data_IF_353362268149
#
_entry.id   IF_353362268149
#
_cell.length_a   1.000
_cell.length_b   1.000
_cell.length_c   1.000
_cell.angle_alpha   90.00
_cell.angle_beta   90.00
_cell.angle_gamma   90.00
#
_symmetry.space_group_name_H-M   'P 1'
#
loop_
_entity.id
_entity.type
_entity.pdbx_description
1 polymer ?
#
# COMPACT_ATOMS: atom_id res chain seq x y z
N UNK A 1 1.03 3.38 16.19
CA UNK A 1 1.91 2.21 15.91
C UNK A 1 3.35 2.67 16.13
N UNK A 2 4.50 1.94 17.07
CA UNK A 2 5.76 1.87 16.42
C UNK A 2 6.43 1.09 15.76
N UNK A 3 6.56 1.39 14.28
CA UNK A 3 6.66 0.34 13.94
C UNK A 3 8.28 0.23 13.19
N UNK A 4 9.19 -1.07 13.92
CA UNK A 4 10.38 -1.00 14.41
C UNK A 4 11.06 -1.27 13.13
N UNK A 5 10.26 -1.71 11.82
CA UNK A 5 10.94 -2.02 10.44
C UNK A 5 11.53 -0.85 10.06
N UNK A 6 10.02 0.10 9.85
CA UNK A 6 10.39 1.73 9.57
C UNK A 6 11.98 2.31 10.04
N UNK A 7 11.90 2.42 11.68
CA UNK A 7 13.24 2.48 12.33
C UNK A 7 14.16 2.13 11.90
N UNK A 8 14.89 0.78 11.86
CA UNK A 8 15.55 -0.04 10.97
C UNK A 8 16.21 0.59 9.81
N UNK A 9 14.89 0.63 8.90
CA UNK A 9 15.34 1.00 7.74
C UNK A 9 15.79 2.61 7.79
N UNK A 10 15.39 3.50 8.62
CA UNK A 10 15.71 4.60 8.43
C UNK A 10 17.25 4.65 9.11
N UNK A 11 17.61 3.74 9.99
CA UNK A 11 18.86 4.24 10.60
C UNK A 11 19.75 3.54 10.02
N UNK A 12 19.32 2.67 8.74
CA UNK A 12 19.94 2.06 8.40
C UNK A 12 20.40 2.88 6.31
N UNK A 13 19.25 3.59 6.55
CA UNK A 13 19.87 4.71 5.40
C UNK A 13 20.96 5.66 5.85
N UNK A 14 20.85 6.42 7.07
CA UNK A 14 21.52 7.62 7.90
C UNK A 14 22.61 6.35 8.12
N UNK A 15 23.33 5.78 8.04
CA UNK A 15 24.36 4.80 8.29
C UNK A 15 25.36 4.90 7.06
N UNK A 16 24.00 5.14 5.74
CA UNK A 16 24.91 5.20 4.25
C UNK A 16 25.03 6.57 3.82
N UNK A 17 24.99 7.47 4.36
CA UNK A 17 25.20 9.33 4.21
C UNK A 17 23.98 9.49 3.79
N UNK A 18 22.56 9.23 3.99
CA UNK A 18 21.12 9.49 3.12
C UNK A 18 20.74 10.27 5.13
N UNK A 19 21.40 11.55 4.97
CA UNK A 19 21.23 12.20 6.57
C UNK A 19 19.42 12.95 6.12
N UNK A 20 19.44 13.31 5.04
CA UNK A 20 17.95 13.99 4.53
C UNK A 20 16.63 13.44 5.53
N UNK A 21 16.51 12.08 5.57
CA UNK A 21 16.02 10.95 5.36
C UNK A 21 14.95 11.45 7.12
N UNK A 22 14.28 11.79 7.31
CA UNK A 22 13.18 11.97 8.59
C UNK A 22 12.68 10.55 9.26
N UNK A 23 11.47 9.65 8.07
CA UNK A 23 11.06 9.04 8.59
C UNK A 23 10.96 8.11 7.69
N UNK A 24 10.93 6.67 7.80
CA UNK A 24 10.31 5.66 7.01
C UNK A 24 9.38 5.12 7.55
N UNK A 25 7.94 4.43 6.71
CA UNK A 25 7.46 3.50 6.94
C UNK A 25 7.33 2.39 6.49
N UNK A 26 7.11 1.26 6.65
CA UNK A 26 7.11 -0.11 6.37
C UNK A 26 5.88 -0.92 6.08
N UNK A 27 5.44 -0.99 4.93
CA UNK A 27 3.88 -1.15 4.60
C UNK A 27 3.71 -2.58 3.51
N UNK A 28 2.49 -3.11 3.42
CA UNK A 28 2.27 -3.76 2.47
C UNK A 28 2.09 -3.55 1.05
N UNK A 29 2.69 -3.64 -0.01
CA UNK A 29 1.87 -3.63 -1.48
C UNK A 29 0.95 -5.13 -1.98
N UNK A 30 0.27 -4.57 -2.45
CA UNK A 30 -1.03 -5.51 -2.84
C UNK A 30 -1.50 -5.56 -4.31
N UNK A 31 -1.24 -6.17 -5.26
CA UNK A 31 -1.92 -5.85 -6.42
C UNK A 31 -3.30 -6.87 -6.31
N UNK A 32 -4.28 -6.43 -7.00
CA UNK A 32 -5.51 -6.77 -6.90
C UNK A 32 -6.28 -6.61 -8.67
N UNK A 33 -6.59 -7.44 -9.46
CA UNK A 33 -7.51 -7.53 -10.88
C UNK A 33 -8.65 -8.29 -10.12
N UNK A 34 -9.71 -7.35 -10.58
CA UNK A 34 -11.02 -7.41 -10.49
C UNK A 34 -11.52 -6.55 -12.09
N UNK A 35 -12.75 -7.52 -11.95
CA UNK A 35 -13.88 -7.30 -12.85
C UNK A 35 -14.95 -6.17 -12.00
N UNK A 36 -14.84 -4.99 -12.95
CA UNK A 36 -16.17 -4.23 -12.26
C UNK A 36 -16.78 -4.05 -13.42
N UNK A 37 -18.07 -3.17 -13.19
CA UNK A 37 -18.84 -2.67 -14.05
C UNK A 37 -18.80 -1.15 -14.35
N UNK A 38 -18.40 -0.62 -13.54
CA UNK A 38 -17.41 1.13 -13.27
C UNK A 38 -16.48 0.75 -12.23
N UNK A 39 -15.85 2.38 -12.27
CA UNK A 39 -15.08 2.74 -11.18
C UNK A 39 -15.70 2.77 -9.96
N UNK A 40 -16.76 3.46 -10.03
CA UNK A 40 -17.35 3.71 -8.61
C UNK A 40 -17.66 1.80 -8.03
N UNK A 41 -18.07 1.09 -8.40
CA UNK A 41 -17.77 -0.33 -8.45
C UNK A 41 -16.78 -0.96 -7.59
N UNK A 42 -15.81 -0.83 -8.39
CA UNK A 42 -14.32 -1.44 -8.14
C UNK A 42 -13.62 -0.30 -7.06
N UNK A 43 -13.65 0.85 -6.80
CA UNK A 43 -13.70 1.65 -5.44
C UNK A 43 -14.41 0.85 -4.39
N UNK A 44 -15.81 0.78 -4.00
CA UNK A 44 -16.40 -0.03 -3.42
C UNK A 44 -15.95 -1.47 -2.74
N UNK A 45 -15.55 -2.39 -3.88
CA UNK A 45 -15.25 -3.12 -3.85
C UNK A 45 -13.68 -3.48 -3.38
N UNK A 46 -12.80 -2.80 -3.56
CA UNK A 46 -11.51 -2.72 -2.59
C UNK A 46 -11.21 -2.16 -1.62
N UNK A 47 -11.88 -1.25 -0.88
CA UNK A 47 -12.60 -0.41 -0.01
C UNK A 47 -12.92 -1.67 1.15
N UNK A 48 -14.09 -2.36 0.60
CA UNK A 48 -14.53 -3.53 1.67
C UNK A 48 -13.64 -5.03 1.70
N UNK A 49 -12.43 -4.77 0.50
CA UNK A 49 -11.39 -5.89 1.35
C UNK A 49 -10.74 -5.39 1.73
N UNK A 50 -10.06 -4.21 1.36
CA UNK A 50 -9.40 -3.73 2.72
C UNK A 50 -10.01 -3.31 4.31
N UNK A 51 -10.88 -3.06 4.48
CA UNK A 51 -11.27 -2.93 5.92
C UNK A 51 -12.12 -4.69 6.32
N UNK A 52 -11.64 -5.23 5.53
CA UNK A 52 -12.74 -6.60 6.07
C UNK A 52 -11.19 -7.48 6.27
N UNK A 53 -10.07 -7.50 5.53
CA UNK A 53 -8.59 -8.43 4.93
C UNK A 53 -7.48 -7.91 4.92
N UNK A 54 -7.35 -7.14 4.12
CA UNK A 54 -6.68 -6.88 3.12
C UNK A 54 -5.31 -5.73 4.71
N UNK A 55 -5.95 -4.97 5.23
CA UNK A 55 -5.73 -4.44 6.27
C UNK A 55 -6.14 -4.43 7.92
N UNK A 56 -5.45 -4.40 8.53
CA UNK A 56 -5.80 -4.77 10.22
C UNK A 56 -6.32 -2.79 10.37
N UNK A 57 -7.43 -2.60 10.69
CA UNK A 57 -8.53 -1.15 10.90
C UNK A 57 -7.76 -0.64 12.21
N UNK A 58 -7.08 -1.55 13.01
CA UNK A 58 -6.99 -1.14 14.57
C UNK A 58 -5.49 -0.62 14.12
N UNK A 59 -4.68 -0.82 13.53
CA UNK A 59 -3.00 -0.79 13.58
C UNK A 59 -2.74 -0.19 12.06
N UNK A 60 -2.85 -0.39 11.16
CA UNK A 60 -2.38 -0.43 9.79
C UNK A 60 -3.93 0.91 9.47
N UNK A 61 -2.97 1.49 8.65
CA UNK A 61 -4.13 3.00 7.52
C UNK A 61 -3.51 2.11 6.19
N UNK A 62 -4.48 2.33 5.19
CA UNK A 62 -4.41 1.70 3.74
C UNK A 62 -4.49 3.12 2.87
N UNK A 63 -3.94 2.77 1.09
CA UNK A 63 -4.38 3.96 0.44
C UNK A 63 -4.29 2.57 -0.79
N UNK A 64 -5.12 3.26 -1.59
CA UNK A 64 -5.25 2.18 -3.18
C UNK A 64 -5.43 3.24 -3.97
N UNK A 65 -5.11 2.92 -5.10
CA UNK A 65 -5.44 3.19 -6.63
C UNK A 65 -5.96 2.30 -7.47
N UNK A 66 -6.57 2.97 -8.70
CA UNK A 66 -7.15 1.70 -9.53
C UNK A 66 -6.71 2.41 -11.05
N UNK A 67 -6.35 1.25 -11.44
CA UNK A 67 -5.82 1.53 -12.80
C UNK A 67 -6.56 0.35 -14.05
N UNK A 68 -7.42 1.01 -15.03
CA UNK A 68 -7.65 0.44 -15.68
C UNK A 68 -6.86 -0.01 -16.92
N UNK A 69 -6.90 -1.73 -16.76
CA UNK A 69 -6.40 -3.11 -17.54
C UNK A 69 -6.59 -2.78 -18.75
N UNK A 70 -6.11 -2.44 -19.88
CA UNK A 70 -6.39 -2.28 -21.05
C UNK A 70 -5.92 -3.73 -21.21
N UNK A 71 -6.72 -4.72 -21.81
CA UNK A 71 -6.00 -5.91 -22.41
C UNK A 71 -5.42 -5.91 -23.20
N UNK A 72 -4.18 -6.56 -22.66
CA UNK A 72 -3.06 -6.63 -23.58
C UNK A 72 -1.85 -6.01 -23.22
N UNK A 73 -1.40 -5.20 -21.81
CA UNK A 73 -0.86 -4.47 -21.39
C UNK A 73 -0.26 -6.08 -19.72
N UNK A 74 0.15 -7.19 -20.13
CA UNK A 74 1.02 -7.85 -19.69
C UNK A 74 2.48 -8.01 -20.17
N UNK A 75 3.24 -7.25 -19.05
CA UNK A 75 4.63 -7.34 -19.08
C UNK A 75 4.68 -8.26 -17.84
#
# INVERSE_FOLDING_TARGET
VNDPQGVTVRQGLASLGFGEVTDVRVGKYIEVRLDATSEREARERVDAMCSRLLANHVIEDYHFELEHERKGAMR
#
